data_IF_308349032053
#
_entry.id   IF_308349032053
#
_cell.length_a   1.000
_cell.length_b   1.000
_cell.length_c   1.000
_cell.angle_alpha   90.00
_cell.angle_beta   90.00
_cell.angle_gamma   90.00
#
_symmetry.space_group_name_H-M   'P 1'
#
loop_
_entity.id
_entity.type
_entity.pdbx_description
1 polymer ?
#
# COMPACT_ATOMS: atom_id res chain seq x y z
N UNK A 1 -33.14 -50.09 -17.14
CA UNK A 1 -33.36 -49.84 -16.12
C UNK A 1 -31.62 -50.87 -15.30
N UNK A 2 -30.15 -50.42 -16.12
CA UNK A 2 -29.58 -51.29 -15.82
C UNK A 2 -28.37 -50.46 -16.44
N UNK A 3 -28.23 -49.09 -15.94
CA UNK A 3 -26.48 -48.33 -16.32
C UNK A 3 -26.48 -47.51 -14.71
N UNK A 4 -27.07 -48.10 -13.90
CA UNK A 4 -26.53 -47.56 -12.27
C UNK A 4 -25.65 -47.96 -11.66
N UNK A 5 -24.87 -49.11 -12.24
CA UNK A 5 -24.71 -49.96 -11.03
C UNK A 5 -23.15 -50.33 -11.57
N UNK A 6 -22.06 -49.31 -11.69
CA UNK A 6 -20.65 -49.18 -11.80
C UNK A 6 -20.27 -48.46 -11.66
N UNK A 7 -20.88 -47.38 -10.97
CA UNK A 7 -19.88 -45.56 -10.14
C UNK A 7 -19.12 -46.99 -9.92
N UNK A 8 -17.73 -46.57 -9.72
CA UNK A 8 -16.28 -46.97 -9.04
C UNK A 8 -16.57 -45.72 -8.31
N UNK A 9 -17.13 -46.56 -6.94
CA UNK A 9 -16.58 -45.45 -5.42
C UNK A 9 -15.16 -45.63 -5.59
N UNK A 10 -13.82 -45.43 -6.08
CA UNK A 10 -12.63 -45.77 -6.09
C UNK A 10 -12.55 -44.30 -5.75
N UNK A 11 -12.00 -44.53 -4.48
CA UNK A 11 -11.37 -43.35 -3.56
C UNK A 11 -9.98 -42.08 -4.80
N UNK A 12 -9.44 -43.25 -5.05
CA UNK A 12 -8.43 -42.99 -6.63
C UNK A 12 -9.14 -42.29 -7.37
N UNK A 13 -10.23 -42.30 -8.35
CA UNK A 13 -11.03 -41.56 -9.03
C UNK A 13 -11.99 -39.94 -8.67
N UNK A 14 -11.90 -39.95 -7.35
CA UNK A 14 -12.43 -38.76 -6.52
C UNK A 14 -11.20 -38.18 -6.14
N UNK A 15 -10.20 -38.87 -5.98
CA UNK A 15 -8.74 -37.83 -5.88
C UNK A 15 -8.30 -37.24 -6.80
N UNK A 16 -8.50 -38.29 -8.19
CA UNK A 16 -7.90 -37.49 -9.36
C UNK A 16 -8.96 -36.62 -10.16
N UNK A 17 -10.12 -36.63 -9.68
CA UNK A 17 -10.90 -35.51 -9.50
C UNK A 17 -10.80 -34.26 -8.82
N UNK A 18 -9.97 -35.03 -7.82
CA UNK A 18 -9.51 -33.18 -6.75
C UNK A 18 -8.77 -33.01 -7.12
N UNK A 19 -7.78 -33.58 -8.05
CA UNK A 19 -6.35 -33.16 -8.55
C UNK A 19 -6.48 -32.22 -9.65
N UNK A 20 -7.20 -32.60 -10.15
CA UNK A 20 -7.51 -31.71 -11.98
C UNK A 20 -8.60 -30.82 -11.34
N UNK A 21 -9.38 -30.83 -10.35
CA UNK A 21 -10.10 -29.51 -10.51
C UNK A 21 -10.11 -28.79 -9.30
N UNK A 22 -8.77 -29.56 -8.34
CA UNK A 22 -8.92 -28.10 -6.88
C UNK A 22 -8.11 -27.52 -7.20
N UNK A 23 -6.84 -27.73 -8.37
CA UNK A 23 -5.75 -26.52 -9.10
C UNK A 23 -6.70 -25.44 -9.61
N UNK A 24 -7.81 -25.42 -10.01
CA UNK A 24 -8.49 -24.39 -10.43
C UNK A 24 -8.67 -23.41 -10.02
N UNK A 25 -9.28 -23.21 -8.53
CA UNK A 25 -9.28 -22.74 -7.70
C UNK A 25 -7.77 -21.80 -7.47
N UNK A 26 -6.78 -22.54 -6.78
CA UNK A 26 -5.73 -22.17 -7.28
C UNK A 26 -4.79 -20.82 -7.85
N UNK A 27 -4.83 -21.71 -9.75
CA UNK A 27 -4.80 -21.00 -10.68
C UNK A 27 -5.40 -19.32 -10.90
N UNK A 28 -6.94 -19.54 -10.45
CA UNK A 28 -7.74 -17.92 -10.57
C UNK A 28 -7.05 -17.51 -9.58
N UNK A 29 -6.79 -17.66 -8.23
CA UNK A 29 -6.14 -16.84 -7.19
C UNK A 29 -4.83 -16.84 -7.55
N UNK A 30 -4.02 -17.29 -7.94
CA UNK A 30 -2.48 -16.41 -8.33
C UNK A 30 -2.48 -15.54 -9.51
N UNK A 31 -3.59 -15.60 -10.77
CA UNK A 31 -3.78 -14.73 -11.92
C UNK A 31 -4.22 -13.58 -10.76
N UNK A 32 -5.21 -13.35 -9.67
CA UNK A 32 -5.70 -12.47 -9.06
C UNK A 32 -4.72 -11.79 -7.85
N UNK A 33 -3.65 -12.32 -7.46
CA UNK A 33 -2.87 -11.94 -6.73
C UNK A 33 -1.56 -11.13 -7.87
N UNK A 34 -1.71 -11.82 -9.00
CA UNK A 34 -0.74 -11.03 -9.90
C UNK A 34 -1.45 -9.76 -9.96
N UNK A 35 -2.42 -9.71 -10.65
CA UNK A 35 -3.43 -8.69 -10.75
C UNK A 35 -3.24 -7.66 -9.65
N UNK A 36 -3.44 -7.91 -8.78
CA UNK A 36 -3.28 -7.06 -7.35
C UNK A 36 -1.72 -6.41 -7.35
N UNK A 37 -0.77 -7.17 -7.48
CA UNK A 37 0.66 -6.72 -7.31
C UNK A 37 0.96 -5.55 -8.59
N UNK A 38 0.72 -5.80 -9.62
CA UNK A 38 0.38 -4.75 -10.57
C UNK A 38 -0.18 -3.43 -10.55
N UNK A 39 -1.27 -3.75 -10.04
CA UNK A 39 -2.22 -2.59 -9.30
C UNK A 39 -1.54 -1.15 -8.41
N UNK A 40 -0.64 -2.37 -7.14
CA UNK A 40 -0.89 -1.48 -6.28
C UNK A 40 1.00 -1.33 -6.78
N UNK A 41 1.38 -1.96 -7.34
CA UNK A 41 3.46 -1.53 -8.02
C UNK A 41 2.77 -0.12 -8.71
N UNK A 42 1.77 -0.30 -9.88
CA UNK A 42 1.36 1.00 -10.55
C UNK A 42 0.98 2.48 -9.79
N UNK A 43 0.25 2.05 -8.69
CA UNK A 43 -0.19 3.47 -7.59
C UNK A 43 1.10 3.47 -6.53
N UNK A 44 1.56 2.82 -6.17
CA UNK A 44 2.80 3.34 -5.30
C UNK A 44 4.11 3.96 -5.84
N UNK A 45 4.54 3.37 -7.22
CA UNK A 45 5.74 3.42 -7.84
C UNK A 45 5.38 4.43 -9.33
N UNK A 46 4.39 4.16 -9.66
CA UNK A 46 3.83 4.80 -10.81
C UNK A 46 4.68 3.92 -12.13
N UNK A 47 5.16 3.27 -12.06
CA UNK A 47 6.16 2.15 -12.77
C UNK A 47 6.16 0.75 -12.17
N UNK A 48 6.08 0.01 -13.42
CA UNK A 48 6.24 -1.63 -13.20
C UNK A 48 7.63 -2.30 -14.18
N UNK A 49 8.75 -3.00 -13.49
CA UNK A 49 9.32 -3.49 -13.66
C UNK A 49 9.29 -5.65 -13.60
N UNK A 50 9.25 -6.07 -14.82
CA UNK A 50 9.59 -7.33 -14.66
C UNK A 50 10.70 -7.67 -14.95
N UNK A 51 11.16 -8.42 -13.50
CA UNK A 51 12.54 -8.72 -13.54
C UNK A 51 12.52 -10.49 -13.46
N UNK A 52 13.37 -11.24 -13.34
CA UNK A 52 13.78 -12.86 -13.28
C UNK A 52 13.60 -13.28 -11.70
N UNK A 53 13.24 -11.95 -10.69
CA UNK A 53 13.19 -12.27 -9.30
C UNK A 53 11.45 -12.51 -9.12
N UNK A 54 10.53 -11.71 -10.33
CA UNK A 54 9.28 -11.42 -9.72
C UNK A 54 8.59 -11.95 -10.84
N UNK A 55 9.23 -12.56 -12.24
CA UNK A 55 8.61 -13.04 -13.14
C UNK A 55 9.60 -14.23 -13.68
N UNK A 56 8.53 -15.51 -13.61
CA UNK A 56 9.62 -16.36 -14.39
C UNK A 56 9.89 -16.44 -15.72
N UNK A 57 8.86 -15.54 -16.68
CA UNK A 57 8.75 -15.77 -18.23
C UNK A 57 9.14 -14.25 -18.68
N UNK A 58 8.64 -13.23 -18.66
CA UNK A 58 8.54 -11.92 -19.10
C UNK A 58 9.55 -11.23 -18.22
N UNK A 59 10.43 -11.22 -18.91
CA UNK A 59 11.49 -10.05 -18.14
C UNK A 59 10.86 -8.32 -18.80
N UNK A 60 10.65 -7.51 -18.50
CA UNK A 60 10.75 -5.97 -18.91
C UNK A 60 12.13 -5.68 -19.43
N UNK A 61 12.33 -5.11 -20.86
CA UNK A 61 14.11 -4.72 -20.90
C UNK A 61 13.92 -3.50 -20.45
N UNK A 62 13.11 -2.36 -20.24
CA UNK A 62 12.78 -1.38 -19.40
C UNK A 62 11.32 -0.67 -18.35
N UNK A 63 11.40 -0.11 -17.65
CA UNK A 63 10.15 0.13 -16.48
C UNK A 63 9.23 0.58 -17.28
N UNK A 64 7.95 0.01 -17.12
CA UNK A 64 6.45 0.18 -17.76
C UNK A 64 6.11 1.93 -16.79
N UNK A 65 6.66 2.74 -17.77
CA UNK A 65 5.81 4.05 -17.00
C UNK A 65 4.84 4.41 -17.22
N UNK A 66 3.32 4.96 -16.28
CA UNK A 66 2.53 5.31 -16.57
C UNK A 66 2.04 6.57 -16.97
N UNK A 67 2.70 7.34 -16.80
CA UNK A 67 3.20 8.74 -17.05
C UNK A 67 2.56 9.33 -16.07
N UNK A 68 2.62 9.40 -14.70
CA UNK A 68 2.07 10.58 -13.97
C UNK A 68 3.31 11.79 -14.07
N UNK A 69 2.39 12.95 -13.79
CA UNK A 69 3.81 13.87 -14.14
C UNK A 69 4.76 13.80 -13.24
N UNK A 70 5.72 14.39 -13.50
CA UNK A 70 6.56 14.80 -12.39
C UNK A 70 6.63 15.88 -11.50
N UNK A 71 5.37 16.73 -11.78
CA UNK A 71 4.80 17.88 -11.11
C UNK A 71 4.30 17.18 -9.75
N UNK A 72 3.48 16.49 -10.11
CA UNK A 72 2.80 15.36 -8.87
C UNK A 72 3.10 14.14 -8.23
N UNK A 73 4.74 13.90 -8.48
CA UNK A 73 5.82 13.57 -7.43
C UNK A 73 7.00 14.16 -6.82
N UNK A 74 6.45 14.29 -5.64
CA UNK A 74 6.92 14.88 -4.67
C UNK A 74 8.20 14.09 -3.66
N UNK A 75 9.47 14.26 -3.53
CA UNK A 75 10.02 13.81 -2.72
C UNK A 75 10.32 14.88 -1.52
N UNK A 76 9.74 14.00 -0.04
CA UNK A 76 8.92 14.55 1.24
C UNK A 76 10.28 14.60 1.68
N UNK A 77 10.77 15.74 2.08
CA UNK A 77 12.12 16.23 2.85
C UNK A 77 12.97 16.98 1.95
N UNK A 78 12.55 17.14 0.45
CA UNK A 78 13.32 17.39 -0.25
C UNK A 78 15.02 17.18 -0.64
N UNK A 79 16.06 17.99 -0.71
CA UNK A 79 17.19 17.22 -1.21
C UNK A 79 17.95 17.14 0.22
N UNK A 80 17.47 17.93 1.61
CA UNK A 80 17.85 17.49 2.96
C UNK A 80 17.95 16.15 3.59
N UNK A 81 19.49 15.88 3.85
CA UNK A 81 19.25 14.59 4.16
C UNK A 81 18.96 14.78 6.07
N UNK A 82 18.07 13.42 6.48
CA UNK A 82 17.40 13.09 7.99
C UNK A 82 16.06 13.68 7.79
N UNK A 83 15.38 14.30 6.82
CA UNK A 83 14.40 14.67 6.74
C UNK A 83 13.27 13.66 6.69
N UNK A 84 13.47 12.52 5.76
CA UNK A 84 12.90 10.95 5.30
C UNK A 84 11.71 10.82 6.37
N UNK A 85 10.43 10.14 6.30
CA UNK A 85 9.53 9.44 7.31
C UNK A 85 10.23 8.16 7.46
N UNK A 86 10.73 8.03 8.47
CA UNK A 86 11.67 6.79 9.12
C UNK A 86 11.88 7.24 10.73
N UNK A 87 11.75 6.14 11.21
CA UNK A 87 11.67 6.12 12.88
C UNK A 87 13.38 6.51 13.24
N UNK A 88 14.18 6.18 12.51
CA UNK A 88 15.66 6.94 12.34
C UNK A 88 15.22 8.48 12.21
N UNK A 89 14.64 8.91 11.54
CA UNK A 89 14.68 10.55 11.55
C UNK A 89 13.49 10.93 12.32
N UNK A 90 12.77 10.32 13.44
CA UNK A 90 11.76 10.64 14.36
C UNK A 90 11.80 12.09 14.08
N UNK A 91 12.98 12.73 14.88
CA UNK A 91 13.35 14.04 15.54
C UNK A 91 13.11 15.38 14.31
N UNK A 92 13.13 14.91 13.30
CA UNK A 92 13.25 15.52 12.11
C UNK A 92 12.94 15.49 11.05
N UNK A 93 12.15 14.82 10.94
CA UNK A 93 10.72 14.23 9.87
C UNK A 93 9.67 15.56 10.18
N UNK A 94 9.15 15.70 9.08
CA UNK A 94 7.92 16.71 9.22
C UNK A 94 6.48 16.64 8.57
N UNK A 95 6.25 15.09 8.55
CA UNK A 95 5.26 14.84 8.31
C UNK A 95 3.93 15.06 7.83
N UNK A 96 3.32 16.16 9.12
CA UNK A 96 2.27 17.19 9.14
C UNK A 96 2.40 17.80 8.22
N UNK A 97 3.60 18.76 8.24
CA UNK A 97 3.87 20.14 7.65
C UNK A 97 4.27 19.45 5.64
N UNK A 98 4.67 18.40 5.55
CA UNK A 98 4.51 17.90 4.57
C UNK A 98 3.33 17.64 3.84
N UNK A 99 2.57 16.86 4.60
CA UNK A 99 1.11 16.51 4.15
C UNK A 99 0.27 18.28 3.57
N UNK A 100 0.34 19.27 4.98
CA UNK A 100 -0.02 20.55 4.49
C UNK A 100 0.16 21.21 3.01
N UNK A 101 1.57 21.11 3.11
CA UNK A 101 2.24 21.65 1.79
C UNK A 101 1.49 20.67 0.46
N UNK A 102 1.32 19.70 0.51
CA UNK A 102 0.72 18.63 -0.58
C UNK A 102 -0.89 19.12 -1.15
N UNK A 103 -1.50 18.90 0.31
CA UNK A 103 -2.81 19.76 -0.17
C UNK A 103 -2.79 20.81 -0.75
N UNK A 104 -2.12 21.88 0.51
CA UNK A 104 -2.43 23.93 -0.63
C UNK A 104 -1.89 23.36 -2.04
N UNK A 105 -0.95 22.64 -2.25
CA UNK A 105 -0.43 22.60 -3.67
C UNK A 105 -1.94 22.13 -4.27
N UNK A 106 -2.64 20.85 -4.14
CA UNK A 106 -3.62 20.64 -4.68
C UNK A 106 -4.81 21.18 -4.90
N UNK A 107 -5.03 22.29 -3.68
CA UNK A 107 -6.10 23.00 -3.18
C UNK A 107 -5.96 23.88 -4.75
N UNK A 108 -4.58 24.86 -4.61
CA UNK A 108 -4.32 25.82 -6.03
C UNK A 108 -4.57 25.32 -7.34
N UNK A 109 -4.23 23.84 -7.48
CA UNK A 109 -4.52 23.40 -8.81
C UNK A 109 -6.13 22.82 -8.97
N UNK A 110 -7.13 23.43 -7.61
CA UNK A 110 -8.42 23.19 -8.05
C UNK A 110 -8.69 21.62 -7.36
N UNK A 111 -7.97 20.67 -6.92
CA UNK A 111 -8.20 19.58 -6.52
C UNK A 111 -8.14 19.01 -5.24
N UNK A 112 -9.10 18.34 -4.55
CA UNK A 112 -9.35 17.99 -3.33
C UNK A 112 -8.69 16.85 -3.17
N UNK A 113 -8.11 16.60 -2.03
CA UNK A 113 -7.36 14.95 -2.17
C UNK A 113 -8.69 14.53 -0.72
N UNK A 114 -8.67 13.63 -1.13
CA UNK A 114 -9.08 12.68 0.14
C UNK A 114 -8.86 12.06 1.28
N UNK A 115 -7.97 11.03 0.38
CA UNK A 115 -7.46 10.09 1.18
C UNK A 115 -5.78 9.55 0.77
N UNK A 116 -5.00 9.44 2.38
CA UNK A 116 -3.74 9.04 1.71
C UNK A 116 -3.90 7.23 2.33
N UNK A 117 -3.30 6.87 1.07
CA UNK A 117 -2.61 5.27 0.95
C UNK A 117 -1.13 5.05 1.79
N UNK A 118 -0.87 4.13 2.81
CA UNK A 118 0.30 3.90 2.93
C UNK A 118 0.05 2.43 3.46
N UNK A 119 1.15 1.79 3.28
CA UNK A 119 1.29 0.16 4.25
C UNK A 119 1.31 0.23 5.25
N UNK A 120 1.04 -0.46 6.09
CA UNK A 120 1.71 -0.54 7.60
C UNK A 120 2.68 -0.25 8.01
N UNK A 121 4.26 -0.82 7.29
CA UNK A 121 5.42 -0.02 7.76
C UNK A 121 5.24 1.21 7.80
N UNK A 122 5.14 2.08 6.68
CA UNK A 122 5.51 3.22 6.57
C UNK A 122 4.58 4.13 7.66
N UNK A 123 3.22 3.83 8.16
CA UNK A 123 2.47 4.07 9.27
C UNK A 123 2.73 4.15 10.45
N UNK A 124 3.65 3.11 10.40
CA UNK A 124 4.55 3.00 11.98
C UNK A 124 5.80 3.85 11.72
N UNK A 125 6.51 4.18 10.85
CA UNK A 125 7.41 5.49 10.72
C UNK A 125 6.64 7.10 10.87
N UNK A 126 5.70 6.91 10.17
CA UNK A 126 4.80 8.39 10.41
C UNK A 126 4.18 8.49 11.80
N UNK A 127 3.56 7.94 12.41
CA UNK A 127 3.70 7.65 13.76
C UNK A 127 4.52 7.96 15.09
N UNK A 128 5.85 7.61 14.36
CA UNK A 128 6.81 7.64 15.49
C UNK A 128 7.69 9.02 15.31
N UNK A 129 6.95 10.13 14.04
CA UNK A 129 7.56 11.00 14.24
C UNK A 129 7.05 12.25 14.99
N UNK A 130 8.15 12.89 16.04
CA UNK A 130 8.00 14.06 16.94
C UNK A 130 6.90 15.00 16.70
N UNK A 131 6.83 15.40 15.41
CA UNK A 131 5.90 16.36 14.90
C UNK A 131 4.31 15.64 14.72
N UNK A 132 4.63 14.38 14.50
CA UNK A 132 3.09 13.74 14.20
C UNK A 132 2.86 13.94 15.84
N UNK A 133 3.11 13.41 16.58
CA UNK A 133 2.73 13.35 18.26
C UNK A 133 2.28 14.91 19.21
N UNK A 134 3.51 15.92 18.49
CA UNK A 134 2.68 16.97 19.21
C UNK A 134 2.16 17.61 18.70
N UNK A 135 1.25 17.37 16.84
CA UNK A 135 -0.05 18.01 16.48
C UNK A 135 -1.25 17.40 16.87
N UNK A 136 -0.88 15.95 16.93
CA UNK A 136 -1.82 14.90 17.72
C UNK A 136 -2.62 15.09 19.16
N UNK A 137 -1.19 15.06 20.10
CA UNK A 137 -1.45 15.49 21.35
C UNK A 137 -1.08 16.99 21.85
N UNK A 138 -1.28 18.19 21.29
CA UNK A 138 -1.54 18.98 21.27
C UNK A 138 -2.65 19.68 21.05
N UNK A 139 -4.00 19.17 20.21
CA UNK A 139 -5.19 19.27 19.86
C UNK A 139 -5.74 18.22 21.09
N UNK A 140 -5.97 16.95 21.38
CA UNK A 140 -5.91 16.21 22.08
C UNK A 140 -6.08 16.54 24.26
N UNK A 141 -5.01 17.27 24.19
CA UNK A 141 -4.95 17.94 25.32
C UNK A 141 -5.43 19.06 25.51
N UNK A 142 -5.51 19.89 24.70
CA UNK A 142 -7.00 20.95 24.81
C UNK A 142 -7.82 20.41 24.81
N UNK A 143 -8.55 19.25 24.16
CA UNK A 143 -9.75 18.37 24.39
C UNK A 143 -9.78 17.49 25.74
N UNK A 144 -9.09 17.00 26.31
CA UNK A 144 -9.17 15.88 26.76
C UNK A 144 -8.00 15.70 28.50
N UNK A 145 -7.05 16.30 27.80
CA UNK A 145 -5.99 16.46 29.25
C UNK A 145 -5.46 14.82 29.35
N UNK A 146 -5.22 14.25 28.10
CA UNK A 146 -4.47 13.17 27.72
C UNK A 146 -3.02 13.28 27.61
N UNK A 147 -2.16 13.01 28.89
CA UNK A 147 -0.81 12.97 28.67
C UNK A 147 -0.14 12.22 27.54
N UNK A 148 1.14 12.67 26.39
CA UNK A 148 2.03 11.73 25.77
C UNK A 148 3.09 10.83 26.36
N UNK A 149 2.58 9.66 26.30
CA UNK A 149 3.29 8.51 26.91
C UNK A 149 2.98 7.23 25.80
N UNK A 150 2.36 7.32 24.58
CA UNK A 150 2.20 6.31 23.80
C UNK A 150 1.94 7.01 22.08
N UNK A 151 2.52 5.99 20.82
CA UNK A 151 2.29 6.53 19.93
C UNK A 151 0.89 7.12 19.78
N UNK A 152 -0.04 7.82 18.43
CA UNK A 152 -1.67 8.02 18.96
C UNK A 152 -2.05 6.60 17.64
N UNK A 153 -3.42 6.03 17.91
CA UNK A 153 -3.72 4.99 17.04
C UNK A 153 -4.37 5.51 15.80
N UNK A 154 -4.27 4.70 14.74
CA UNK A 154 -4.79 5.47 13.28
C UNK A 154 -5.90 6.03 13.39
N UNK A 155 -7.11 5.50 14.48
CA UNK A 155 -8.74 6.00 14.53
C UNK A 155 -8.21 7.40 15.35
N UNK A 156 -7.38 7.54 16.09
CA UNK A 156 -7.20 8.80 16.88
C UNK A 156 -6.79 10.29 15.39
N UNK A 157 -5.34 9.69 15.06
CA UNK A 157 -4.77 10.42 13.87
C UNK A 157 -5.74 10.58 12.72
N UNK A 158 -6.66 9.86 12.50
CA UNK A 158 -7.30 10.32 11.14
C UNK A 158 -8.50 11.43 11.53
N UNK A 159 -9.15 11.03 13.04
CA UNK A 159 -10.09 11.86 13.54
C UNK A 159 -9.70 13.50 13.61
N UNK A 160 -8.35 13.49 14.01
CA UNK A 160 -7.44 14.80 14.21
C UNK A 160 -7.43 15.43 12.98
N UNK A 161 -7.27 14.71 12.04
CA UNK A 161 -6.26 15.08 10.67
C UNK A 161 -7.84 15.73 9.99
N UNK A 162 -8.73 14.94 9.88
CA UNK A 162 -10.36 15.37 9.60
C UNK A 162 -10.96 16.46 10.06
N UNK A 163 -10.61 16.55 11.13
CA UNK A 163 -11.25 17.72 11.75
C UNK A 163 -10.11 18.86 11.60
N UNK A 164 -8.95 19.03 11.37
CA UNK A 164 -8.33 19.60 10.76
C UNK A 164 -8.10 20.52 9.29
N UNK A 165 -9.39 19.47 8.51
CA UNK A 165 -9.51 19.55 7.02
C UNK A 165 -8.22 19.02 6.16
N UNK A 166 -7.62 18.22 6.88
CA UNK A 166 -6.69 16.98 6.16
C UNK A 166 -6.82 15.64 5.96
N UNK A 167 -7.08 15.29 4.66
CA UNK A 167 -7.36 14.03 4.17
C UNK A 167 -7.35 12.69 5.40
N UNK A 168 -7.82 11.54 5.43
CA UNK A 168 -7.81 10.60 6.23
C UNK A 168 -6.36 9.53 5.21
N UNK A 169 -5.83 8.77 6.69
CA UNK A 169 -5.19 7.60 6.48
C UNK A 169 -5.62 6.28 5.90
N UNK A 170 -5.59 5.73 4.71
CA UNK A 170 -6.25 4.45 5.13
C UNK A 170 -4.81 3.28 4.71
N UNK A 171 -4.64 1.84 5.74
CA UNK A 171 -3.79 1.06 5.34
C UNK A 171 -4.01 -0.27 4.20
N UNK A 172 -3.09 0.24 3.48
CA UNK A 172 -3.22 -0.88 2.23
C UNK A 172 -2.25 -2.29 3.18
N UNK A 173 -2.89 -3.26 3.71
CA UNK A 173 -2.71 -4.13 4.18
C UNK A 173 -2.43 -5.15 3.64
N UNK A 174 -2.12 -5.53 2.38
CA UNK A 174 -2.40 -6.58 1.49
C UNK A 174 -1.16 -7.66 1.48
N UNK A 175 -0.80 -8.90 1.14
CA UNK A 175 0.79 -9.31 1.03
C UNK A 175 0.44 -10.55 -0.03
N UNK A 176 1.26 -11.05 -1.03
CA UNK A 176 0.62 -11.85 -2.16
C UNK A 176 1.81 -12.71 -2.08
N UNK A 177 1.54 -14.02 -2.74
CA UNK A 177 2.94 -15.45 -2.78
C UNK A 177 3.51 -14.70 -4.00
N UNK A 178 4.37 -14.46 -3.80
CA UNK A 178 5.46 -14.72 -5.22
C UNK A 178 6.04 -16.26 -5.21
N UNK A 179 6.17 -17.02 -6.19
CA UNK A 179 6.71 -18.06 -6.21
C UNK A 179 7.34 -17.83 -7.46
N UNK A 180 8.93 -18.22 -6.89
CA UNK A 180 10.39 -18.56 -7.87
C UNK A 180 9.98 -19.98 -8.56
N UNK A 181 10.70 -19.92 -10.21
CA UNK A 181 11.31 -21.51 -11.06
C UNK A 181 11.51 -22.10 -10.09
N UNK A 182 12.22 -22.10 -8.88
CA UNK A 182 12.97 -23.01 -7.51
C UNK A 182 11.65 -23.66 -7.11
N UNK A 183 10.01 -22.84 -7.29
CA UNK A 183 9.22 -23.42 -6.10
C UNK A 183 9.16 -22.67 -4.73
N UNK A 184 10.36 -21.73 -4.70
CA UNK A 184 10.37 -21.22 -3.60
C UNK A 184 9.14 -20.06 -3.28
N UNK A 185 8.17 -20.48 -2.40
CA UNK A 185 7.00 -19.32 -2.39
C UNK A 185 7.66 -18.22 -0.59
N UNK A 186 7.73 -17.13 -1.20
CA UNK A 186 7.52 -16.23 -0.60
C UNK A 186 6.71 -14.92 -0.43
N UNK A 187 5.80 -14.80 0.61
CA UNK A 187 4.78 -14.00 1.19
C UNK A 187 5.52 -12.06 1.08
N UNK A 188 5.28 -11.34 -0.06
CA UNK A 188 5.69 -10.08 -0.03
C UNK A 188 5.01 -8.67 -0.12
N UNK A 189 4.88 -7.66 0.43
CA UNK A 189 4.41 -6.68 0.24
C UNK A 189 4.55 -5.71 -1.21
N UNK A 190 3.48 -5.81 -2.16
CA UNK A 190 3.24 -5.32 -3.36
C UNK A 190 3.46 -3.50 -3.41
N UNK A 191 3.63 -3.20 -1.99
CA UNK A 191 4.01 -1.57 -1.68
C UNK A 191 5.20 -1.08 -2.27
N UNK A 192 5.80 -2.28 -1.35
CA UNK A 192 7.57 -1.97 -1.22
C UNK A 192 7.96 -2.18 -2.24
N UNK A 193 9.32 -1.06 -3.06
CA UNK A 193 10.03 -0.82 -4.07
C UNK A 193 11.01 -2.20 -4.29
N UNK A 194 11.75 -2.35 -5.83
CA UNK A 194 12.16 -3.34 -5.91
C UNK A 194 13.59 -3.84 -4.81
N UNK A 195 14.21 -3.29 -3.67
CA UNK A 195 15.40 -3.10 -3.05
C UNK A 195 14.29 -3.37 -1.23
N UNK A 196 12.72 -3.99 -1.62
CA UNK A 196 12.36 -3.83 0.02
C UNK A 196 11.85 -2.73 0.88
N UNK A 197 12.59 -1.38 0.11
CA UNK A 197 12.18 -0.14 0.96
C UNK A 197 10.95 0.34 1.08
N UNK A 198 10.19 0.63 2.09
CA UNK A 198 9.07 1.41 2.04
C UNK A 198 9.30 2.98 1.85
N UNK A 199 9.04 3.55 0.78
CA UNK A 199 9.56 4.60 0.08
C UNK A 199 8.13 5.44 -0.21
N UNK A 200 7.24 5.17 -0.41
CA UNK A 200 6.06 5.60 -1.20
C UNK A 200 4.85 5.71 -0.67
N UNK A 201 4.15 7.11 -0.55
CA UNK A 201 2.82 7.19 0.16
C UNK A 201 1.92 8.07 -1.42
N UNK A 202 0.54 6.90 -1.86
CA UNK A 202 -0.24 7.83 -2.53
C UNK A 202 -1.14 8.91 -2.07
N UNK A 203 -1.10 10.20 -2.46
CA UNK A 203 -2.55 10.73 -2.47
C UNK A 203 -3.45 10.62 -3.27
N UNK A 204 -5.00 10.50 -3.11
CA UNK A 204 -6.29 9.86 -3.60
C UNK A 204 -6.76 11.29 -4.05
N UNK A 205 -6.88 11.89 -4.94
CA UNK A 205 -8.20 12.72 -5.13
C UNK A 205 -9.45 12.46 -5.73
N UNK A 206 -10.50 12.79 -5.54
CA UNK A 206 -11.93 12.18 -5.59
C UNK A 206 -11.95 13.90 -6.55
N UNK A 207 -12.28 13.38 -7.65
CA UNK A 207 -12.68 14.38 -8.93
C UNK A 207 -14.10 14.38 -8.28
N UNK A 208 -14.78 15.52 -7.75
CA UNK A 208 -15.80 15.56 -7.72
C UNK A 208 -17.10 15.32 -8.92
N UNK A 209 -17.57 14.36 -9.33
CA UNK A 209 -18.63 14.36 -10.64
C UNK A 209 -19.17 15.77 -10.34
N UNK A 210 -19.03 16.58 -11.33
CA UNK A 210 -19.48 17.81 -11.88
C UNK A 210 -21.36 17.48 -12.02
N UNK A 211 -21.64 17.48 -10.72
CA UNK A 211 -23.52 18.02 -11.16
C UNK A 211 -23.91 19.72 -10.75
#
# INVERSE_FOLDING_TARGET
>A
LVAKNTIKNDADMVALLNMVFGDIDFVVESVQQRCEWLALQALSQTTIGLNQTNSAGVITEELVNFGLPTANKEFVGGAAAGRQWTVANAASSLPITDIQTIVNEALKAGVVIKHILMNPTKFLDFRASAEVKDFIYGIMVSESGLMPGVAPTLKTINRVLTESGLPDIRIINTFIDLETEDHDITATDPWLDSSGDDKYILFIIIKNPIF
#
